data_IF_041193711890
#
_entry.id   IF_041193711890
#
_cell.length_a   1.000
_cell.length_b   1.000
_cell.length_c   1.000
_cell.angle_alpha   90.00
_cell.angle_beta   90.00
_cell.angle_gamma   90.00
#
_symmetry.space_group_name_H-M   'P 1'
#
loop_
_entity.id
_entity.type
_entity.pdbx_description
1 polymer ?
#
# COMPACT_ATOMS: atom_id res chain seq x y z
N UNK A 1 34.39 16.59 -19.76
CA UNK A 1 33.30 17.20 -17.90
C UNK A 1 32.41 16.39 -18.84
N UNK A 2 32.37 15.09 -18.12
CA UNK A 2 31.03 14.16 -17.95
C UNK A 2 29.53 15.20 -17.43
N UNK A 3 28.45 14.74 -18.37
CA UNK A 3 26.65 15.53 -17.78
C UNK A 3 26.70 15.07 -16.37
N UNK A 4 26.64 15.88 -15.59
CA UNK A 4 25.77 15.46 -14.51
C UNK A 4 24.90 14.17 -14.43
N UNK A 5 25.39 12.92 -14.09
CA UNK A 5 24.43 12.16 -14.15
C UNK A 5 23.52 12.58 -13.84
N UNK A 6 21.90 12.28 -14.76
CA UNK A 6 20.75 12.61 -13.86
C UNK A 6 20.29 11.65 -12.91
N UNK A 7 19.91 12.12 -11.72
CA UNK A 7 19.43 11.07 -11.11
C UNK A 7 18.31 10.37 -11.13
N UNK A 8 18.43 9.54 -12.05
CA UNK A 8 17.55 8.22 -12.90
C UNK A 8 16.22 8.16 -11.44
N UNK A 9 15.94 8.64 -10.13
CA UNK A 9 15.25 8.43 -9.63
C UNK A 9 14.63 10.15 -9.44
N UNK A 10 14.73 10.98 -9.97
CA UNK A 10 14.28 12.66 -9.34
C UNK A 10 13.11 12.50 -10.23
N UNK A 11 12.60 11.84 -10.95
CA UNK A 11 11.09 12.11 -11.34
C UNK A 11 10.48 11.33 -10.40
N UNK A 12 10.84 10.17 -9.47
CA UNK A 12 9.92 9.25 -9.28
C UNK A 12 9.96 10.19 -7.54
N UNK A 13 10.74 10.74 -7.37
CA UNK A 13 10.68 11.62 -6.01
C UNK A 13 9.54 13.13 -5.97
N UNK A 14 9.28 13.20 -7.44
CA UNK A 14 7.98 14.25 -7.78
C UNK A 14 6.84 13.94 -6.92
N UNK A 15 6.29 12.96 -6.75
CA UNK A 15 5.03 12.22 -6.57
C UNK A 15 4.96 11.22 -5.38
N UNK A 16 4.21 11.57 -4.60
CA UNK A 16 3.62 9.71 -3.92
C UNK A 16 3.56 8.64 -4.41
N UNK A 17 3.58 7.75 -3.90
CA UNK A 17 3.62 6.28 -4.00
C UNK A 17 2.96 5.36 -3.48
N UNK A 18 1.88 5.03 -4.16
CA UNK A 18 0.86 4.76 -2.81
C UNK A 18 0.82 2.95 -2.82
N UNK A 19 1.11 2.25 -2.24
CA UNK A 19 1.09 0.63 -2.09
C UNK A 19 -0.17 0.05 -1.74
N UNK A 20 -0.79 -0.50 -3.05
CA UNK A 20 -2.29 -0.91 -2.34
C UNK A 20 -2.04 -2.70 -1.92
N UNK A 21 -2.82 -3.36 -2.06
CA UNK A 21 -3.04 -4.81 -1.74
C UNK A 21 -3.71 -5.04 -0.66
N UNK A 22 -3.56 -6.67 -0.97
CA UNK A 22 -4.42 -7.57 0.38
C UNK A 22 -3.32 -7.59 1.82
N UNK A 23 -3.88 -7.78 2.57
CA UNK A 23 -2.68 -7.98 3.76
C UNK A 23 -2.01 -9.03 3.42
N UNK A 24 -0.43 -8.74 4.34
CA UNK A 24 0.04 -9.62 3.98
C UNK A 24 1.04 -9.47 2.72
N UNK A 25 1.06 -8.81 1.86
CA UNK A 25 1.46 -8.60 0.80
C UNK A 25 2.78 -8.26 1.00
N UNK A 26 3.26 -7.27 1.99
CA UNK A 26 4.26 -6.79 2.52
C UNK A 26 4.40 -4.95 1.80
N UNK A 27 3.20 -4.34 2.13
CA UNK A 27 3.34 -3.14 1.59
C UNK A 27 3.96 -2.50 2.56
N UNK A 28 4.13 -2.39 3.69
CA UNK A 28 4.70 -2.04 4.58
C UNK A 28 6.20 -1.81 5.11
N UNK A 29 6.40 -3.41 4.81
CA UNK A 29 8.38 -3.34 4.54
C UNK A 29 8.80 -3.50 3.41
N UNK A 30 8.26 -3.50 1.87
CA UNK A 30 8.56 -2.99 0.75
C UNK A 30 8.40 -1.46 0.54
N UNK A 31 7.60 -0.92 1.27
CA UNK A 31 7.21 0.52 1.06
C UNK A 31 8.81 1.39 2.16
N UNK A 32 9.04 0.92 2.93
CA UNK A 32 10.19 1.42 3.89
C UNK A 32 11.64 1.11 3.22
N UNK A 33 11.59 0.23 2.27
CA UNK A 33 13.00 -0.38 1.41
C UNK A 33 12.40 0.63 0.28
N UNK A 34 11.54 0.74 -0.38
CA UNK A 34 11.44 1.73 -1.51
C UNK A 34 11.40 2.90 -1.24
N UNK A 35 11.21 3.35 -0.20
CA UNK A 35 11.18 4.91 0.53
C UNK A 35 12.83 5.29 0.67
N UNK A 36 13.53 4.29 1.01
CA UNK A 36 14.64 4.39 1.09
C UNK A 36 15.74 4.33 0.30
N UNK A 37 15.19 3.84 -0.82
CA UNK A 37 15.82 3.26 -2.29
C UNK A 37 15.84 4.80 -3.11
N UNK A 38 14.77 5.36 -2.86
CA UNK A 38 14.06 6.19 -3.20
C UNK A 38 14.63 7.59 -2.85
N UNK A 39 15.16 7.69 -1.67
CA UNK A 39 15.26 8.94 -0.77
C UNK A 39 14.06 10.15 -0.19
N UNK A 40 12.57 8.99 -0.38
CA UNK A 40 11.58 9.32 0.08
C UNK A 40 11.43 9.40 1.34
N UNK A 41 10.40 10.33 2.49
CA UNK A 41 9.89 9.66 3.19
C UNK A 41 8.89 8.92 3.56
N UNK A 42 8.73 7.74 4.32
CA UNK A 42 7.65 6.25 4.46
C UNK A 42 6.53 6.86 5.10
N UNK A 43 5.17 6.58 5.21
CA UNK A 43 4.17 6.24 5.68
C UNK A 43 3.50 5.41 5.81
N UNK A 44 2.83 4.69 7.08
CA UNK A 44 2.15 3.63 7.30
C UNK A 44 0.75 4.01 7.38
N UNK A 45 0.01 4.44 6.68
CA UNK A 45 -1.61 4.68 7.12
C UNK A 45 -2.05 4.12 8.28
N UNK A 46 -1.77 2.78 8.92
CA UNK A 46 -2.44 1.94 9.99
C UNK A 46 -1.42 2.63 10.86
N UNK A 47 -0.63 2.97 11.25
CA UNK A 47 -0.10 3.13 12.06
C UNK A 47 0.00 5.23 12.17
N UNK A 48 -0.56 5.84 11.51
CA UNK A 48 -0.76 7.07 11.17
C UNK A 48 -2.36 7.22 11.94
N UNK A 49 -3.36 6.20 11.59
CA UNK A 49 -4.32 6.09 11.98
C UNK A 49 -4.67 5.62 13.25
N UNK A 50 -3.78 4.66 13.88
CA UNK A 50 -3.64 4.57 15.39
C UNK A 50 -2.70 5.96 15.95
N UNK A 51 -1.74 6.55 15.44
CA UNK A 51 -1.25 7.71 16.30
C UNK A 51 -2.51 9.06 16.34
N UNK A 52 -3.43 9.17 15.34
CA UNK A 52 -4.32 10.34 15.19
C UNK A 52 -5.50 9.83 16.44
N UNK A 53 -5.68 8.53 16.43
CA UNK A 53 -6.97 8.04 17.37
C UNK A 53 -6.21 7.67 18.90
N UNK A 54 -5.24 7.80 19.12
CA UNK A 54 -4.48 7.85 20.28
C UNK A 54 -4.81 6.35 20.93
N UNK A 55 -4.97 5.11 20.10
CA UNK A 55 -5.68 3.73 20.30
C UNK A 55 -5.01 3.22 18.79
N UNK A 56 -4.97 1.68 19.36
CA UNK A 56 -4.91 0.99 18.38
C UNK A 56 -6.13 0.42 17.94
N UNK A 57 -5.92 -0.57 16.31
CA UNK A 57 -6.69 -0.21 15.46
C UNK A 57 -8.09 -1.94 15.67
N UNK A 58 -7.42 -2.44 16.51
CA UNK A 58 -8.30 -3.31 17.43
C UNK A 58 -9.18 -2.72 18.73
N UNK A 59 -8.61 -1.82 19.24
CA UNK A 59 -9.54 -1.17 20.16
C UNK A 59 -10.48 -0.40 19.28
N UNK A 60 -10.63 0.17 18.10
CA UNK A 60 -10.86 0.39 17.24
C UNK A 60 -12.36 0.10 17.37
N UNK A 61 -11.81 -1.03 16.21
CA UNK A 61 -12.60 -2.08 15.95
C UNK A 61 -13.48 -2.25 16.88
N UNK A 62 -13.07 -3.01 17.79
CA UNK A 62 -13.92 -3.01 19.50
C UNK A 62 -14.85 -2.75 19.95
N UNK A 63 -14.84 -1.04 20.15
CA UNK A 63 -15.06 -0.19 20.56
C UNK A 63 -16.57 0.95 20.12
N UNK A 64 -15.55 1.40 18.60
CA UNK A 64 -16.62 2.15 17.51
C UNK A 64 -16.95 1.27 16.37
N UNK A 65 -16.25 -0.03 15.90
CA UNK A 65 -16.81 -0.69 14.77
C UNK A 65 -16.41 -0.33 13.93
N UNK A 66 -16.21 -1.25 12.46
CA UNK A 66 -15.54 -1.10 11.20
C UNK A 66 -15.76 0.15 10.72
N UNK A 67 -17.13 0.95 10.83
CA UNK A 67 -17.55 2.38 10.18
C UNK A 67 -16.73 3.57 10.65
N UNK A 68 -16.83 3.36 11.45
CA UNK A 68 -15.47 4.32 12.48
C UNK A 68 -14.11 4.64 11.91
N UNK A 69 -13.66 3.10 11.78
CA UNK A 69 -12.44 2.83 11.40
C UNK A 69 -12.10 3.54 10.50
N UNK A 70 -12.87 2.96 8.79
CA UNK A 70 -12.45 3.26 7.64
C UNK A 70 -13.69 4.84 7.60
N UNK A 71 -13.95 5.63 8.50
CA UNK A 71 -13.79 7.02 8.50
C UNK A 71 -12.28 7.56 8.74
N UNK A 72 -12.39 7.12 9.93
CA UNK A 72 -10.80 7.61 10.16
C UNK A 72 -9.80 7.36 9.28
N UNK A 73 -9.47 6.39 8.41
CA UNK A 73 -8.67 5.85 7.94
C UNK A 73 -8.56 7.05 6.65
N UNK A 74 -9.91 7.35 6.08
CA UNK A 74 -10.33 7.93 5.03
C UNK A 74 -9.71 9.85 5.40
N UNK A 75 -10.01 10.21 6.69
CA UNK A 75 -9.39 11.46 6.92
C UNK A 75 -7.80 11.17 6.66
N UNK A 76 -7.57 10.38 7.43
CA UNK A 76 -5.79 10.40 7.79
C UNK A 76 -5.06 9.83 5.95
N UNK A 77 -5.51 9.23 5.29
CA UNK A 77 -4.99 9.10 3.93
C UNK A 77 -4.84 10.72 3.68
N UNK A 78 -6.36 11.30 3.18
CA UNK A 78 -6.54 12.42 2.51
C UNK A 78 -5.54 13.42 3.42
N UNK A 79 -5.35 13.83 4.42
CA UNK A 79 -4.30 14.46 5.19
C UNK A 79 -2.83 14.11 4.84
N UNK A 80 -2.69 12.47 4.24
CA UNK A 80 -0.94 12.28 4.28
C UNK A 80 -0.34 12.22 2.38
N UNK A 81 -2.16 12.56 1.71
CA UNK A 81 -1.74 12.84 0.33
C UNK A 81 -1.61 14.02 -0.11
N UNK A 82 -1.98 15.08 1.22
CA UNK A 82 -1.56 16.21 1.11
C UNK A 82 -0.05 17.03 1.77
N UNK A 83 0.81 16.17 1.78
CA UNK A 83 2.20 15.97 2.16
C UNK A 83 3.00 15.87 1.44
N UNK A 84 4.26 16.47 1.61
CA UNK A 84 5.70 16.38 0.44
C UNK A 84 5.18 15.11 -0.13
N UNK A 85 6.17 14.86 -1.64
CA UNK A 85 5.77 13.32 -1.92
C UNK A 85 6.94 12.39 -1.05
N UNK A 86 6.08 11.38 -0.56
CA UNK A 86 6.35 10.08 0.18
C UNK A 86 6.13 8.75 -0.11
N UNK A 87 6.32 7.45 0.20
CA UNK A 87 6.04 6.66 0.33
C UNK A 87 4.82 6.05 1.30
N UNK A 88 3.31 5.74 0.45
CA UNK A 88 2.43 5.51 1.75
C UNK A 88 1.81 3.93 1.49
N UNK A 89 2.09 3.10 2.70
CA UNK A 89 1.52 2.20 2.39
C UNK A 89 0.24 2.09 3.10
N UNK A 90 -0.76 1.73 2.27
CA UNK A 90 -2.14 1.64 3.08
C UNK A 90 -2.44 0.34 3.35
N UNK A 91 -4.16 0.79 4.02
CA UNK A 91 -4.44 -0.28 4.59
C UNK A 91 -5.41 -1.52 3.55
N UNK A 92 -5.36 -2.64 3.61
CA UNK A 92 -5.95 -3.72 2.86
C UNK A 92 -7.15 -2.87 2.25
N UNK A 93 -8.16 -2.32 2.99
CA UNK A 93 -9.20 -2.05 2.51
C UNK A 93 -9.60 -0.49 1.92
N UNK A 94 -8.05 -0.08 2.07
CA UNK A 94 -8.71 1.76 1.79
C UNK A 94 -8.83 1.81 0.54
N UNK A 95 -8.62 1.29 -0.21
CA UNK A 95 -8.95 1.13 -2.15
C UNK A 95 -9.74 1.20 -2.05
N UNK A 96 -10.76 0.34 -1.47
CA UNK A 96 -12.05 0.14 -1.42
C UNK A 96 -13.16 1.32 -1.63
N UNK A 97 -12.74 2.29 -0.92
CA UNK A 97 -13.44 3.80 -0.35
C UNK A 97 -13.50 4.38 -1.74
N UNK A 98 -14.31 5.08 -2.18
CA UNK A 98 -14.52 5.83 -3.35
C UNK A 98 -13.67 6.96 -3.23
N UNK A 99 -13.81 7.38 -2.81
CA UNK A 99 -13.69 8.76 -2.24
C UNK A 99 -11.62 9.05 -2.35
N UNK A 100 -11.17 7.66 -1.40
CA UNK A 100 -9.63 7.58 -0.90
C UNK A 100 -9.51 7.48 -2.13
N UNK A 101 -9.83 6.33 -3.15
CA UNK A 101 -8.77 5.81 -4.51
C UNK A 101 -9.29 6.99 -5.85
N UNK A 102 -9.71 7.70 -5.81
CA UNK A 102 -10.13 9.52 -6.31
C UNK A 102 -9.02 10.09 -5.97
N UNK A 103 -8.71 10.05 -4.55
CA UNK A 103 -7.59 10.96 -4.08
C UNK A 103 -5.97 10.64 -3.97
N UNK A 104 -5.87 9.41 -3.91
CA UNK A 104 -4.96 8.47 -4.17
C UNK A 104 -4.34 8.32 -5.76
N UNK A 105 -5.37 8.66 -6.84
CA UNK A 105 -5.40 8.32 -8.50
C UNK A 105 -4.76 9.83 -8.70
N UNK A 106 -5.55 10.94 -8.14
CA UNK A 106 -5.20 12.01 -8.51
C UNK A 106 -3.65 12.57 -8.27
N UNK A 107 -3.39 12.36 -7.07
CA UNK A 107 -2.19 12.83 -6.14
C UNK A 107 -1.22 12.00 -6.23
N UNK A 108 -0.95 10.69 -6.46
CA UNK A 108 -0.19 9.65 -6.04
C UNK A 108 -0.01 8.67 -7.50
N UNK A 109 0.77 7.75 -7.05
CA UNK A 109 0.83 7.17 -8.33
C UNK A 109 0.56 5.81 -7.21
N UNK A 110 -0.35 4.50 -7.74
CA UNK A 110 -0.75 3.36 -7.05
C UNK A 110 -0.65 2.43 -8.06
N UNK A 111 -0.02 1.37 -7.03
CA UNK A 111 1.13 -0.03 -7.44
C UNK A 111 0.07 -0.60 -6.36
N UNK A 112 -0.21 -1.79 -7.05
CA UNK A 112 -1.22 -3.15 -6.70
C UNK A 112 0.42 -4.16 -6.40
N UNK A 113 0.41 -4.56 -5.27
CA UNK A 113 1.16 -5.33 -4.89
C UNK A 113 0.56 -7.08 -4.63
N UNK A 114 0.46 -7.76 -5.61
CA UNK A 114 0.02 -8.96 -5.69
C UNK A 114 0.81 -10.16 -5.77
N UNK A 115 0.40 -11.18 -5.06
CA UNK A 115 0.77 -12.43 -4.89
C UNK A 115 0.31 -13.33 -4.32
N UNK A 116 0.19 -14.74 -4.87
CA UNK A 116 -0.63 -16.04 -4.50
C UNK A 116 -0.96 -16.32 -2.91
N UNK A 117 -2.77 -16.36 -3.16
CA UNK A 117 -3.23 -16.44 -1.73
C UNK A 117 -2.91 -17.26 -0.90
N UNK A 118 -1.84 -18.72 -1.18
CA UNK A 118 -1.56 -19.45 0.10
C UNK A 118 -0.32 -19.09 0.46
N UNK A 119 0.25 -18.41 -0.26
CA UNK A 119 1.62 -17.01 -0.01
C UNK A 119 1.06 -16.24 1.16
N UNK A 120 0.00 -15.49 0.68
CA UNK A 120 -0.66 -14.67 1.38
C UNK A 120 -1.38 -15.38 2.99
N UNK A 121 -1.89 -16.38 2.96
CA UNK A 121 -2.29 -17.33 3.81
C UNK A 121 -1.44 -17.80 4.95
N UNK A 122 -0.43 -18.17 4.46
CA UNK A 122 0.90 -18.60 5.12
C UNK A 122 1.48 -17.17 6.03
N UNK A 123 1.61 -16.40 5.72
CA UNK A 123 2.11 -15.07 6.21
C UNK A 123 0.75 -14.65 7.10
N UNK A 124 -0.02 -14.47 7.13
CA UNK A 124 -1.02 -13.98 7.95
C UNK A 124 -1.18 -14.67 9.17
N UNK A 125 -1.56 -16.23 8.73
CA UNK A 125 -1.63 -17.02 9.90
C UNK A 125 -0.60 -17.37 11.18
N UNK A 126 0.85 -16.30 10.44
CA UNK A 126 1.55 -16.21 11.60
C UNK A 126 1.59 -15.18 12.64
N UNK A 127 0.62 -14.44 12.19
CA UNK A 127 0.19 -12.71 13.33
C UNK A 127 -0.95 -13.18 13.59
N UNK A 128 -1.51 -13.43 14.88
CA UNK A 128 -2.29 -13.42 15.53
C UNK A 128 -2.90 -12.15 15.86
N UNK A 129 -2.83 -10.67 15.33
CA UNK A 129 -3.06 -9.72 15.93
C UNK A 129 -4.58 -9.12 14.80
N UNK A 130 -5.11 -9.48 13.67
CA UNK A 130 -5.75 -8.80 12.83
C UNK A 130 -6.97 -9.31 13.20
N UNK A 131 -8.21 -8.02 13.57
CA UNK A 131 -9.49 -8.52 13.98
C UNK A 131 -10.24 -9.32 12.86
N UNK A 132 -9.90 -9.19 12.24
CA UNK A 132 -10.96 -9.79 10.79
C UNK A 132 -10.56 -11.34 10.50
N UNK A 133 -9.57 -11.82 10.85
CA UNK A 133 -9.03 -13.41 10.30
C UNK A 133 -9.37 -13.72 12.41
N UNK A 134 -9.93 -13.59 13.05
CA UNK A 134 -10.40 -13.95 14.41
C UNK A 134 -11.19 -15.18 14.28
N UNK A 135 -10.68 -16.44 14.76
CA UNK A 135 -11.33 -17.38 14.83
C UNK A 135 -11.78 -18.24 12.97
N UNK A 136 -11.29 -17.56 12.23
CA UNK A 136 -11.56 -17.87 10.71
C UNK A 136 -10.48 -18.60 9.92
N UNK A 137 -10.44 -19.59 8.89
CA UNK A 137 -9.17 -19.77 8.01
C UNK A 137 -8.84 -18.60 7.77
N UNK A 138 -7.03 -18.21 7.33
CA UNK A 138 -6.95 -17.13 6.47
C UNK A 138 -7.14 -17.54 5.23
N UNK A 139 -7.10 -18.28 4.41
CA UNK A 139 -7.18 -18.48 2.83
C UNK A 139 -8.52 -18.53 2.59
N UNK A 140 -9.39 -18.80 3.28
CA UNK A 140 -11.38 -18.19 2.84
C UNK A 140 -11.52 -16.79 2.79
N UNK A 141 -10.85 -16.70 4.24
CA UNK A 141 -10.98 -15.05 4.39
C UNK A 141 -10.27 -14.05 3.51
N UNK A 142 -9.15 -14.43 2.82
CA UNK A 142 -8.42 -13.64 1.57
C UNK A 142 -9.14 -14.49 0.01
N UNK A 143 -9.41 -15.41 -0.22
CA UNK A 143 -10.18 -15.41 -1.40
C UNK A 143 -11.69 -14.91 -1.17
N UNK A 144 -12.16 -14.17 -0.30
CA UNK A 144 -13.03 -13.72 -0.17
C UNK A 144 -13.22 -12.51 -0.50
N UNK A 145 -11.98 -11.59 0.03
CA UNK A 145 -11.67 -10.24 -0.23
C UNK A 145 -11.13 -10.29 -1.52
N UNK A 146 -10.46 -11.01 -1.81
CA UNK A 146 -9.73 -10.96 -3.31
C UNK A 146 -11.02 -10.93 -4.39
N UNK A 147 -12.37 -11.46 -4.30
CA UNK A 147 -13.45 -11.43 -5.27
C UNK A 147 -13.90 -10.22 -5.10
N UNK A 148 -14.04 -9.47 -4.24
CA UNK A 148 -13.96 -8.30 -3.94
C UNK A 148 -13.40 -7.23 -4.39
N UNK A 149 -12.14 -7.24 -4.40
CA UNK A 149 -11.23 -6.28 -3.83
C UNK A 149 -10.09 -6.16 -5.15
N UNK A 150 -9.87 -7.57 -5.95
CA UNK A 150 -9.14 -7.26 -6.89
C UNK A 150 -9.74 -6.24 -8.26
N UNK A 151 -10.82 -6.26 -8.97
CA UNK A 151 -11.66 -5.67 -9.31
C UNK A 151 -11.38 -4.16 -9.31
N UNK A 152 -10.95 -3.80 -8.07
CA UNK A 152 -11.10 -2.35 -7.53
C UNK A 152 -9.53 -2.18 -7.84
N UNK A 153 -8.38 -3.18 -7.00
CA UNK A 153 -7.06 -3.16 -7.23
C UNK A 153 -6.58 -2.84 -8.72
N UNK A 154 -7.39 -3.74 -9.64
CA UNK A 154 -7.04 -3.50 -11.37
C UNK A 154 -7.28 -2.11 -11.49
N UNK A 155 -7.69 -1.00 -10.81
CA UNK A 155 -7.81 0.55 -10.76
C UNK A 155 -6.38 1.38 -10.84
N UNK A 156 -5.55 0.29 -9.63
CA UNK A 156 -4.38 1.14 -9.67
C UNK A 156 -3.65 1.57 -10.83
N UNK A 157 -3.01 2.22 -10.97
CA UNK A 157 -1.69 2.88 -12.10
C UNK A 157 -0.90 1.37 -12.72
N UNK A 158 -0.12 1.24 -11.85
CA UNK A 158 0.21 -0.55 -12.14
C UNK A 158 0.15 -1.72 -11.17
N UNK A 159 0.44 -2.99 -11.86
CA UNK A 159 0.72 -4.16 -10.99
C UNK A 159 1.48 -5.02 -11.03
N UNK A 160 1.65 -5.04 -9.72
CA UNK A 160 3.61 -5.67 -9.21
C UNK A 160 3.03 -6.91 -8.91
N UNK A 161 3.17 -8.13 -9.56
CA UNK A 161 3.30 -9.69 -9.15
C UNK A 161 4.79 -9.53 -8.46
N UNK A 162 4.41 -10.08 -7.32
CA UNK A 162 5.66 -10.72 -6.13
C UNK A 162 5.02 -12.09 -6.00
N UNK A 163 6.28 -12.67 -5.73
CA UNK A 163 6.36 -14.28 -5.41
C UNK A 163 6.46 -14.20 -3.94
N UNK A 164 6.88 -15.83 -3.24
CA UNK A 164 8.07 -15.81 -2.11
C UNK A 164 9.58 -15.97 -2.53
N UNK A 165 9.31 -14.12 -2.22
CA UNK A 165 10.75 -13.27 -2.67
C UNK A 165 11.01 -12.95 -1.75
N UNK A 166 12.33 -12.35 -1.34
CA UNK A 166 13.02 -11.35 -0.52
C UNK A 166 12.52 -9.88 -0.94
N UNK A 167 12.45 -9.32 -0.34
CA UNK A 167 11.52 -7.93 -0.03
C UNK A 167 12.39 -6.97 -1.33
N UNK A 168 13.81 -7.52 -1.71
CA UNK A 168 14.51 -6.06 -2.52
C UNK A 168 14.26 -6.40 -3.74
N UNK A 169 13.98 -7.74 -3.67
CA UNK A 169 14.05 -8.04 -5.48
C UNK A 169 12.21 -7.22 -5.33
N UNK A 170 11.04 -7.22 -4.83
CA UNK A 170 9.91 -6.72 -4.87
C UNK A 170 10.41 -5.27 -5.17
N UNK A 171 11.57 -4.33 -4.48
CA UNK A 171 11.49 -3.27 -4.46
C UNK A 171 12.07 -3.13 -5.74
N UNK A 172 13.42 -3.75 -6.04
CA UNK A 172 13.45 -3.58 -7.96
C UNK A 172 12.45 -3.71 -8.94
N UNK A 173 11.68 -4.53 -8.45
CA UNK A 173 10.44 -4.87 -9.55
C UNK A 173 9.00 -2.94 -9.26
N UNK A 174 9.15 -3.03 -8.30
CA UNK A 174 8.09 -1.99 -8.07
C UNK A 174 9.09 -0.84 -9.02
N UNK A 175 10.20 -0.89 -8.68
CA UNK A 175 11.01 0.64 -9.10
C UNK A 175 10.88 0.41 -10.78
N UNK A 176 11.44 -0.62 -11.26
CA UNK A 176 11.23 -0.90 -12.90
C UNK A 176 9.71 -0.78 -13.47
N UNK A 177 9.39 -0.92 -12.28
CA UNK A 177 7.47 -0.39 -13.12
C UNK A 177 6.66 0.80 -13.50
N UNK A 178 7.68 1.70 -12.29
CA UNK A 178 7.91 3.05 -11.77
C UNK A 178 8.09 3.90 -13.14
N UNK A 179 9.35 3.31 -13.14
CA UNK A 179 10.58 4.29 -14.12
C UNK A 179 9.43 3.85 -15.50
N UNK A 180 9.23 2.43 -16.01
CA UNK A 180 8.44 2.16 -17.34
C UNK A 180 7.31 2.93 -17.73
N UNK A 181 6.38 3.52 -16.19
CA UNK A 181 5.31 3.69 -16.06
C UNK A 181 5.65 5.60 -16.61
N UNK A 182 6.85 6.14 -15.78
CA UNK A 182 6.46 7.40 -16.07
C UNK A 182 7.84 7.68 -17.57
N UNK A 183 8.35 6.72 -18.08
CA UNK A 183 8.90 6.97 -19.68
C UNK A 183 7.08 7.17 -20.36
N UNK A 184 6.66 6.24 -20.35
CA UNK A 184 5.51 6.05 -21.35
C UNK A 184 4.45 7.26 -21.12
N UNK A 185 4.66 8.23 -20.29
CA UNK A 185 3.73 9.41 -19.86
C UNK A 185 4.36 11.20 -20.25
N UNK A 186 6.04 10.59 -20.42
CA UNK A 186 6.38 11.63 -21.19
C UNK A 186 7.28 11.75 -22.50
N UNK A 187 6.10 10.70 -23.47
CA UNK A 187 6.00 11.17 -24.67
C UNK A 187 4.76 11.47 -25.07
#
# INVERSE_FOLDING_TARGET
MAPPSMDRFEPLRRRTIALVGLMGVGKSSVGRRLASALGLPFRDADSEVEAAAGRSISDIFADLGEAAFRDGERRVIARLLDQPPHVLATGGGAFMNAETRQLIKSKAISVWLKTDLETLARRVGRKDTRPLLAGKDPLEVLRAQAEVRYPVYAEADMTVETGDVAHHVTVDQVIRALSAYLEERAE
#
